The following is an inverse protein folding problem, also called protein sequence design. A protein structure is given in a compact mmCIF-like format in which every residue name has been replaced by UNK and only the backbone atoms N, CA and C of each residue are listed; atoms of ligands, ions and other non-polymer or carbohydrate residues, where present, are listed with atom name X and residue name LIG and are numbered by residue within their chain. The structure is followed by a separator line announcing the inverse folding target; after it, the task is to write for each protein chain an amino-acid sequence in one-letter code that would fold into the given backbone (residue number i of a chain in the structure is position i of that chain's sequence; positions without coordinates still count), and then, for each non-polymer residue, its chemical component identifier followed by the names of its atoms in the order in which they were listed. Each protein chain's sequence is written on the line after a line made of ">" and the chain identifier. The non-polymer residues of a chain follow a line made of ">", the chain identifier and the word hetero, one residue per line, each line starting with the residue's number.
data_IF_614977167288
#
_entry.id   IF_614977167288
#
_cell.length_a   1.000
_cell.length_b   1.000
_cell.length_c   1.000
_cell.angle_alpha   90.00
_cell.angle_beta   90.00
_cell.angle_gamma   90.00
#
_symmetry.space_group_name_H-M   'P 1'
#
loop_
_entity.id
_entity.type
_entity.pdbx_description
1 polymer ?
#
# COMPACT_ATOMS: atom_id res chain seq x y z
N UNK A 1 -0.72 3.39 -36.79
CA UNK A 1 0.24 2.63 -35.67
C UNK A 1 0.12 2.63 -34.69
N UNK A 2 -0.33 1.93 -33.53
CA UNK A 2 -0.72 2.01 -32.09
C UNK A 2 0.76 2.21 -31.50
N UNK A 3 1.46 2.90 -30.95
CA UNK A 3 2.47 3.08 -29.91
C UNK A 3 2.47 2.36 -28.37
N UNK A 4 2.70 1.18 -28.71
CA UNK A 4 2.68 0.23 -27.84
C UNK A 4 3.46 0.51 -26.69
N UNK A 5 3.16 2.09 -26.13
CA UNK A 5 3.53 2.15 -24.40
C UNK A 5 3.63 1.34 -23.93
N UNK A 6 4.65 0.61 -23.47
CA UNK A 6 4.85 -0.25 -22.27
C UNK A 6 4.34 0.59 -21.09
N UNK A 7 2.54 -0.48 -20.22
CA UNK A 7 2.95 0.03 -18.90
C UNK A 7 3.91 0.66 -18.11
N UNK A 8 3.24 1.68 -17.54
CA UNK A 8 4.65 2.02 -16.19
C UNK A 8 4.20 2.35 -15.22
N UNK A 9 5.32 1.33 -14.16
CA UNK A 9 4.61 0.63 -12.80
C UNK A 9 5.73 1.48 -12.38
N UNK A 10 4.94 2.66 -10.82
CA UNK A 10 5.68 2.68 -9.74
C UNK A 10 5.97 1.53 -8.67
N UNK A 11 7.22 0.82 -7.65
CA UNK A 11 6.89 0.57 -6.78
C UNK A 11 7.61 1.17 -5.56
N UNK A 12 7.07 1.13 -4.54
CA UNK A 12 7.02 1.28 -3.07
C UNK A 12 7.29 0.47 -2.29
N UNK A 13 7.92 0.80 -0.89
CA UNK A 13 7.47 -0.44 0.23
C UNK A 13 8.19 0.20 1.49
N UNK A 14 7.98 -0.03 2.73
CA UNK A 14 8.52 -0.19 3.68
C UNK A 14 9.23 -0.36 4.60
N UNK A 15 9.95 -1.77 4.04
CA UNK A 15 10.83 -2.76 4.24
C UNK A 15 12.20 -1.99 3.61
N UNK A 16 12.10 -0.94 2.73
CA UNK A 16 13.40 -0.80 2.28
C UNK A 16 13.89 -0.84 1.04
N UNK A 17 15.07 -0.02 0.44
CA UNK A 17 15.20 -0.79 -1.30
C UNK A 17 16.14 -1.80 -0.93
N UNK A 18 16.66 -2.75 -0.04
CA UNK A 18 17.03 -3.72 0.02
C UNK A 18 16.30 -4.78 0.40
N UNK A 19 15.23 -4.95 0.43
CA UNK A 19 13.87 -5.67 0.62
C UNK A 19 13.83 -7.08 -0.68
N UNK A 20 14.38 -8.01 -0.20
CA UNK A 20 14.29 -9.29 -0.95
C UNK A 20 12.30 -9.74 -2.08
N UNK A 21 11.45 -9.25 -1.02
CA UNK A 21 10.70 -9.11 -1.64
C UNK A 21 9.95 -8.06 -2.74
N UNK A 22 10.30 -7.00 -2.11
CA UNK A 22 10.55 -6.09 -3.54
C UNK A 22 10.96 -6.42 -4.38
N UNK A 23 12.34 -6.62 -4.49
CA UNK A 23 13.04 -7.15 -5.78
C UNK A 23 12.34 -8.20 -5.96
N UNK A 24 11.72 -9.30 -5.62
CA UNK A 24 10.78 -10.18 -6.36
C UNK A 24 9.72 -9.69 -7.18
N UNK A 25 9.16 -8.72 -6.33
CA UNK A 25 7.98 -8.16 -7.10
C UNK A 25 8.56 -7.48 -8.46
N UNK A 26 9.64 -6.57 -8.50
CA UNK A 26 10.22 -5.42 -9.43
C UNK A 26 10.48 -6.40 -10.69
N UNK A 27 11.27 -7.46 -10.27
CA UNK A 27 11.61 -8.40 -11.27
C UNK A 27 10.44 -9.04 -12.43
N UNK A 28 9.31 -9.44 -11.74
CA UNK A 28 8.06 -10.07 -12.07
C UNK A 28 7.69 -9.56 -13.20
N UNK A 29 7.43 -7.95 -12.28
CA UNK A 29 7.26 -6.95 -13.15
C UNK A 29 7.18 -6.57 -14.06
N UNK A 30 9.08 -6.16 -14.23
CA UNK A 30 9.73 -6.07 -15.28
C UNK A 30 9.56 -6.84 -16.77
N UNK A 31 8.91 -7.88 -16.74
CA UNK A 31 9.23 -8.88 -17.68
C UNK A 31 7.21 -8.39 -18.35
N UNK A 32 6.56 -7.27 -17.91
CA UNK A 32 5.26 -7.05 -18.91
C UNK A 32 5.26 -5.53 -19.03
N UNK A 33 6.09 -4.94 -18.09
CA UNK A 33 5.93 -3.67 -17.86
C UNK A 33 7.25 -2.44 -17.74
N UNK A 34 7.65 -1.41 -17.45
CA UNK A 34 8.52 -0.54 -17.16
C UNK A 34 8.21 -0.21 -15.74
N UNK A 35 9.50 -0.81 -15.02
CA UNK A 35 9.36 -0.69 -13.70
C UNK A 35 10.52 0.13 -13.15
N UNK A 36 9.79 1.49 -12.14
CA UNK A 36 10.64 1.93 -11.52
C UNK A 36 10.52 1.69 -10.22
N UNK A 37 11.26 1.79 -8.87
CA UNK A 37 11.44 2.07 -7.73
C UNK A 37 12.14 3.12 -7.36
N UNK A 38 10.88 3.23 -6.61
CA UNK A 38 11.17 4.41 -5.22
C UNK A 38 10.78 3.81 -3.66
N UNK A 39 12.38 3.69 -3.26
CA UNK A 39 11.93 2.93 -1.59
C UNK A 39 12.81 3.64 -0.28
N UNK A 40 12.33 3.74 0.47
CA UNK A 40 13.19 4.20 1.93
C UNK A 40 14.28 3.64 2.00
N UNK A 41 15.81 4.27 2.43
CA UNK A 41 17.12 3.70 2.94
C UNK A 41 17.28 2.45 3.92
N UNK A 42 15.83 2.58 4.61
CA UNK A 42 16.18 1.66 5.90
C UNK A 42 14.46 1.43 6.52
N UNK A 43 14.20 0.36 6.84
CA UNK A 43 12.79 0.02 6.99
C UNK A 43 12.18 1.21 8.09
N UNK A 44 10.80 1.22 7.31
CA UNK A 44 10.02 2.51 7.49
C UNK A 44 8.70 1.85 8.76
N UNK A 45 8.84 0.76 9.15
CA UNK A 45 7.09 -0.13 10.21
C UNK A 45 6.71 0.89 10.93
N UNK A 46 5.54 0.86 10.82
CA UNK A 46 4.18 1.40 11.80
C UNK A 46 4.47 2.95 11.58
N UNK A 47 5.14 3.85 10.30
CA UNK A 47 5.16 5.17 10.45
C UNK A 47 3.50 5.77 9.93
N UNK A 48 2.47 4.58 9.41
CA UNK A 48 1.80 4.91 8.89
C UNK A 48 1.64 6.15 7.49
N UNK A 49 0.65 7.10 7.57
CA UNK A 49 1.09 7.92 6.04
C UNK A 49 1.79 9.15 6.34
N UNK A 50 2.53 8.98 7.28
CA UNK A 50 4.06 10.41 7.78
C UNK A 50 4.53 10.27 6.38
N UNK A 51 4.63 11.79 6.12
CA UNK A 51 5.74 12.30 4.95
C UNK A 51 6.83 13.20 5.77
N UNK A 52 8.01 13.93 4.85
CA UNK A 52 8.46 14.93 5.54
C UNK A 52 8.22 16.21 4.62
N UNK A 53 8.16 17.22 5.58
CA UNK A 53 7.98 18.98 5.42
C UNK A 53 9.02 19.37 5.65
N UNK A 54 9.49 20.85 5.56
CA UNK A 54 10.55 21.89 5.84
C UNK A 54 11.85 20.73 5.66
N UNK A 55 12.43 19.16 5.43
CA UNK A 55 13.49 19.15 5.52
C UNK A 55 13.84 18.11 4.32
N UNK A 56 15.46 18.63 4.33
CA UNK A 56 15.71 18.15 3.23
C UNK A 56 16.01 16.37 3.26
N UNK A 57 15.76 15.57 1.83
CA UNK A 57 15.43 14.14 1.55
C UNK A 57 16.29 13.81 0.74
N UNK A 58 17.42 13.16 1.31
CA UNK A 58 18.08 12.59 0.27
C UNK A 58 17.89 11.65 -0.76
N UNK A 59 18.48 11.90 -2.35
CA UNK A 59 18.13 11.18 -2.79
C UNK A 59 18.89 10.22 -3.70
N UNK A 60 19.27 8.49 -4.13
CA UNK A 60 20.30 8.19 -4.35
C UNK A 60 19.48 7.17 -5.34
N UNK A 61 20.62 7.37 -6.84
CA UNK A 61 20.00 5.89 -7.66
C UNK A 61 21.15 4.96 -7.39
N UNK A 62 20.51 3.88 -7.21
CA UNK A 62 21.19 2.46 -6.46
C UNK A 62 21.65 1.00 -7.48
N UNK A 63 20.82 1.52 -8.77
CA UNK A 63 20.35 0.97 -10.13
C UNK A 63 19.77 1.22 -11.02
N UNK A 64 19.70 0.96 -12.10
CA UNK A 64 18.75 1.38 -13.42
C UNK A 64 17.38 1.50 -13.17
N UNK A 65 16.64 2.15 -12.74
CA UNK A 65 15.21 2.46 -12.44
C UNK A 65 15.08 2.21 -11.23
N UNK A 66 15.60 2.22 -9.90
CA UNK A 66 16.11 2.05 -8.77
C UNK A 66 16.88 2.98 -8.18
N UNK A 67 15.81 3.67 -6.78
CA UNK A 67 15.87 4.77 -6.07
C UNK A 67 15.43 4.76 -4.71
N UNK A 68 17.07 4.87 -4.10
CA UNK A 68 16.85 4.79 -2.26
C UNK A 68 16.29 5.99 -1.81
N UNK A 69 15.34 6.65 -1.01
CA UNK A 69 15.15 7.48 -0.35
C UNK A 69 15.37 7.85 0.91
N UNK A 70 15.98 8.91 1.95
CA UNK A 70 16.23 9.29 2.82
C UNK A 70 14.60 9.35 3.55
N UNK A 71 13.42 9.31 3.19
CA UNK A 71 11.93 8.85 3.89
C UNK A 71 11.44 8.09 3.90
N UNK A 72 9.91 8.56 3.91
CA UNK A 72 9.03 7.45 4.17
C UNK A 72 8.37 6.84 3.64
N UNK A 73 7.49 5.02 3.06
CA UNK A 73 7.05 5.21 1.51
C UNK A 73 6.35 6.35 0.92
N UNK A 74 5.38 7.35 1.85
CA UNK A 74 4.63 8.61 1.70
C UNK A 74 5.30 9.27 0.93
N UNK A 75 6.27 9.34 1.36
CA UNK A 75 7.74 10.67 0.59
C UNK A 75 8.07 9.81 -0.84
N UNK A 76 8.04 8.78 -0.55
CA UNK A 76 9.35 8.13 -2.09
C UNK A 76 7.43 7.72 -2.99
N UNK A 77 6.59 7.54 -2.58
CA UNK A 77 5.54 7.72 -3.78
C UNK A 77 5.26 9.14 -4.68
N UNK A 78 4.88 10.44 -3.21
CA UNK A 78 4.84 11.36 -3.89
C UNK A 78 5.89 12.11 -4.50
N UNK A 79 7.38 11.96 -4.12
CA UNK A 79 8.26 12.43 -5.13
C UNK A 79 8.27 11.85 -6.35
N UNK A 80 8.23 10.58 -6.43
CA UNK A 80 7.99 9.91 -7.71
C UNK A 80 7.00 10.00 -8.80
N UNK A 81 5.86 10.11 -8.36
CA UNK A 81 4.15 10.89 -8.52
C UNK A 81 4.65 12.50 -8.98
N UNK A 82 4.97 13.43 -8.40
CA UNK A 82 4.79 14.75 -8.24
C UNK A 82 5.93 15.45 -8.64
N UNK A 83 6.80 14.94 -8.74
CA UNK A 83 8.38 15.31 -9.24
C UNK A 83 9.00 14.85 -10.41
N UNK A 84 9.12 13.39 -9.79
CA UNK A 84 10.11 12.47 -11.25
C UNK A 84 9.29 12.44 -12.28
N UNK A 85 8.10 11.99 -12.44
CA UNK A 85 7.32 11.85 -13.24
C UNK A 85 7.15 13.34 -14.46
N UNK A 86 7.07 14.47 -13.68
CA UNK A 86 6.75 16.22 -14.56
C UNK A 86 8.28 16.29 -14.67
N UNK A 87 9.67 15.84 -13.96
CA UNK A 87 10.64 16.85 -14.17
C UNK A 87 11.84 15.91 -14.73
N UNK A 88 11.62 14.52 -13.83
CA UNK A 88 12.98 13.59 -14.18
C UNK A 88 13.25 13.58 -15.74
N UNK A 89 14.44 13.48 -15.97
CA UNK A 89 15.40 13.90 -17.28
C UNK A 89 15.39 12.33 -18.11
N UNK A 90 15.51 12.10 -19.46
CA UNK A 90 15.45 11.02 -20.05
C UNK A 90 16.64 10.23 -20.12
N UNK A 91 17.82 11.03 -19.55
CA UNK A 91 19.02 9.96 -18.52
C UNK A 91 18.74 9.65 -17.18
N UNK A 92 17.97 9.62 -16.83
CA UNK A 92 17.37 9.31 -15.26
C UNK A 92 16.60 8.29 -15.51
N UNK A 93 15.86 8.07 -16.88
CA UNK A 93 14.84 7.11 -17.05
C UNK A 93 13.30 7.73 -16.46
N UNK A 94 13.16 9.19 -16.20
CA UNK A 94 12.19 10.07 -16.23
C UNK A 94 12.42 10.63 -17.61
N UNK A 95 10.98 11.36 -17.58
CA UNK A 95 10.33 11.94 -18.94
C UNK A 95 8.92 11.78 -19.17
N UNK A 96 7.73 12.66 -19.65
CA UNK A 96 6.50 13.25 -19.64
C UNK A 96 5.86 12.33 -19.73
N UNK A 97 5.10 11.20 -18.55
CA UNK A 97 4.44 10.02 -18.50
C UNK A 97 4.62 10.12 -17.17
N UNK A 98 2.94 10.10 -16.73
CA UNK A 98 2.27 9.02 -15.68
C UNK A 98 2.60 7.95 -15.43
N UNK A 99 2.55 7.63 -14.25
CA UNK A 99 2.82 6.05 -14.09
C UNK A 99 1.13 5.57 -13.87
N UNK A 100 1.13 4.37 -14.79
CA UNK A 100 -0.19 3.74 -14.87
C UNK A 100 -1.01 3.07 -13.72
N UNK A 101 -0.11 2.46 -12.67
CA UNK A 101 -0.30 2.02 -11.66
C UNK A 101 0.95 2.15 -10.68
N UNK A 102 0.63 1.93 -9.22
CA UNK A 102 1.49 1.97 -8.27
C UNK A 102 1.41 0.74 -7.34
N UNK A 103 2.29 -0.46 -7.05
CA UNK A 103 2.35 -1.11 -6.19
C UNK A 103 3.15 -0.95 -5.39
N UNK A 104 2.66 -1.24 -3.55
CA UNK A 104 3.39 -0.43 -2.43
C UNK A 104 3.46 -2.13 -1.90
N UNK A 105 5.09 -2.44 -1.18
CA UNK A 105 4.96 -3.68 -0.48
C UNK A 105 6.01 -4.70 -1.56
N UNK A 106 6.12 -5.89 -1.47
CA UNK A 106 5.32 -7.09 -0.85
C UNK A 106 5.73 -7.11 0.22
N UNK A 107 4.90 -6.53 1.90
CA UNK A 107 5.58 -6.52 2.80
C UNK A 107 5.46 -7.73 3.85
N UNK A 108 6.33 -8.08 4.53
CA UNK A 108 6.10 -8.95 5.75
C UNK A 108 5.62 -8.86 6.73
N UNK A 109 4.50 -9.26 6.77
CA UNK A 109 3.22 -8.84 7.72
C UNK A 109 2.15 -8.52 7.21
N UNK A 110 0.80 -8.81 7.56
CA UNK A 110 -0.54 -8.34 7.17
C UNK A 110 -0.27 -6.87 7.17
N UNK A 111 -1.60 -6.13 6.54
CA UNK A 111 -1.88 -5.16 6.56
C UNK A 111 -3.57 -4.80 6.64
N UNK A 112 -4.17 -5.91 7.05
CA UNK A 112 -5.58 -5.81 7.33
C UNK A 112 -6.30 -5.30 8.39
N UNK A 113 -7.64 -4.80 8.30
CA UNK A 113 -8.39 -4.13 9.52
C UNK A 113 -7.78 -2.84 9.82
N UNK A 114 -7.63 -2.88 10.88
CA UNK A 114 -6.80 -1.34 11.43
C UNK A 114 -5.89 -1.44 11.63
N UNK A 115 -4.99 -3.21 10.78
CA UNK A 115 -3.52 -2.53 10.73
C UNK A 115 -3.59 -1.75 9.25
N UNK A 116 -3.95 -1.69 8.97
CA UNK A 116 -4.11 -0.71 7.33
C UNK A 116 -3.71 1.20 7.22
N UNK A 117 -4.37 1.38 8.42
CA UNK A 117 -3.93 2.78 9.58
C UNK A 117 -2.72 3.16 9.90
N UNK A 118 -2.18 2.34 10.41
CA UNK A 118 -0.63 2.35 10.81
C UNK A 118 0.65 1.94 9.95
N UNK A 119 0.20 1.53 8.47
CA UNK A 119 0.88 0.72 8.08
C UNK A 119 1.81 1.90 6.56
N UNK A 120 2.72 1.80 6.37
CA UNK A 120 3.93 2.68 5.65
C UNK A 120 3.59 1.97 4.21
N UNK A 121 3.53 0.76 3.76
CA UNK A 121 2.72 -0.12 2.79
C UNK A 121 1.77 0.39 2.65
N UNK A 122 0.60 0.31 3.16
CA UNK A 122 -0.77 1.01 2.78
C UNK A 122 -0.49 2.59 2.52
N UNK A 123 0.19 3.08 3.11
CA UNK A 123 0.17 4.72 2.54
C UNK A 123 0.69 4.39 1.38
N UNK A 124 2.03 4.20 0.51
CA UNK A 124 2.79 4.06 -0.50
C UNK A 124 1.42 3.86 -1.57
N UNK A 125 0.55 2.74 -1.98
CA UNK A 125 -0.58 2.73 -2.51
C UNK A 125 -1.43 3.93 -2.22
N UNK A 126 -1.68 4.64 -0.76
CA UNK A 126 -2.42 5.48 -0.58
C UNK A 126 -2.33 6.62 -1.35
N UNK A 127 -0.79 7.12 -0.97
CA UNK A 127 -0.37 8.46 -1.67
C UNK A 127 -0.25 8.72 -3.25
N UNK A 128 -0.39 7.11 -3.56
CA UNK A 128 -0.45 7.17 -5.40
C UNK A 128 -2.40 7.44 -5.61
N UNK A 129 -3.48 7.00 -4.95
CA UNK A 129 -4.45 7.47 -5.12
C UNK A 129 -5.06 8.63 -5.24
N UNK A 130 -4.25 9.84 -3.88
CA UNK A 130 -4.31 10.99 -3.93
C UNK A 130 -3.57 11.56 -5.12
N UNK A 131 -2.42 10.78 -5.87
CA UNK A 131 -2.15 11.36 -7.57
C UNK A 131 -2.73 11.27 -8.17
N UNK A 132 -4.38 10.12 -8.16
CA UNK A 132 -4.80 10.20 -8.95
C UNK A 132 -4.53 8.84 -9.95
N UNK A 133 -3.13 8.22 -9.30
CA UNK A 133 -2.47 6.64 -10.11
C UNK A 133 -3.58 5.60 -8.84
N UNK A 134 -3.50 4.80 -9.74
CA UNK A 134 -4.50 3.37 -9.35
C UNK A 134 -3.55 2.48 -8.09
N UNK A 135 -3.34 2.54 -7.15
CA UNK A 135 -2.53 2.08 -5.89
C UNK A 135 -3.10 0.17 -5.52
N UNK A 136 -2.05 -0.25 -5.42
CA UNK A 136 -2.43 -2.06 -4.97
C UNK A 136 -0.84 -1.72 -3.83
N UNK A 137 -1.50 -2.19 -2.62
CA UNK A 137 -0.64 -2.59 -1.40
C UNK A 137 -0.71 -4.16 -1.55
N UNK A 138 0.15 -4.62 -1.36
CA UNK A 138 0.52 -5.81 -1.04
C UNK A 138 1.14 -6.56 0.20
N UNK A 139 0.32 -7.03 0.80
CA UNK A 139 0.85 -7.97 2.57
C UNK A 139 1.05 -9.29 2.23
N UNK A 140 2.01 -9.70 2.79
CA UNK A 140 2.15 -11.38 3.23
C UNK A 140 1.91 -11.49 4.93
N UNK A 141 0.94 -12.12 5.28
CA UNK A 141 0.94 -12.76 6.97
C UNK A 141 1.88 -13.88 6.88
N UNK A 142 2.99 -13.51 7.31
CA UNK A 142 4.01 -14.41 8.15
C UNK A 142 5.32 -15.06 7.02
N UNK A 143 5.79 -16.06 6.71
CA UNK A 143 6.58 -16.42 6.07
C UNK A 143 6.32 -16.24 4.56
N UNK A 144 7.44 -16.69 3.43
CA UNK A 144 7.42 -16.56 2.18
C UNK A 144 6.46 -17.52 1.35
N UNK A 145 5.66 -18.21 2.16
CA UNK A 145 5.11 -19.41 1.33
C UNK A 145 4.06 -18.84 0.04
N UNK A 146 3.17 -17.90 0.35
CA UNK A 146 2.52 -16.98 -0.65
C UNK A 146 3.35 -16.01 -1.77
N UNK A 147 4.59 -15.76 -1.33
CA UNK A 147 5.46 -14.72 -2.15
C UNK A 147 5.02 -14.96 -3.40
N UNK A 148 5.31 -15.89 -4.52
CA UNK A 148 5.20 -16.06 -5.72
C UNK A 148 3.50 -15.69 -6.06
N UNK A 149 2.71 -16.39 -5.18
CA UNK A 149 0.92 -15.82 -5.37
C UNK A 149 0.88 -14.60 -5.31
N UNK A 150 1.15 -13.73 -3.95
CA UNK A 150 1.56 -12.40 -4.10
C UNK A 150 1.82 -11.85 -5.92
N UNK A 151 3.27 -12.05 -5.84
CA UNK A 151 4.26 -11.70 -7.29
C UNK A 151 3.13 -11.69 -8.68
N UNK A 152 2.58 -13.13 -8.54
CA UNK A 152 1.77 -13.38 -9.95
C UNK A 152 0.32 -12.31 -10.29
N UNK A 153 -0.23 -11.99 -9.01
CA UNK A 153 -1.35 -11.39 -8.47
C UNK A 153 -0.56 -9.99 -9.23
N UNK A 154 0.31 -9.38 -9.19
CA UNK A 154 0.49 -8.51 -9.13
C UNK A 154 0.93 -8.08 -11.27
N UNK A 155 1.17 -9.72 -11.27
CA UNK A 155 1.82 -9.49 -13.26
C UNK A 155 0.46 -9.44 -13.59
N UNK A 156 -0.50 -9.74 -13.04
CA UNK A 156 -2.38 -10.51 -13.59
C UNK A 156 -2.95 -8.99 -13.52
N UNK A 157 -2.85 -8.25 -12.53
CA UNK A 157 -3.32 -7.34 -12.57
C UNK A 157 -2.88 -6.22 -13.61
N UNK A 158 -1.41 -6.35 -13.86
CA UNK A 158 -0.77 -5.58 -15.09
C UNK A 158 -1.49 -5.80 -16.33
N UNK A 159 -0.81 -7.64 -16.75
CA UNK A 159 -1.55 -8.01 -18.07
C UNK A 159 -3.02 -8.20 -18.43
N UNK A 160 -3.75 -8.24 -17.41
CA UNK A 160 -5.29 -8.24 -17.26
C UNK A 160 -5.78 -6.63 -17.63
N UNK A 161 -4.94 -5.31 -17.24
CA UNK A 161 -5.58 -4.53 -17.13
C UNK A 161 -6.59 -4.06 -15.80
N UNK A 162 -6.22 -4.80 -14.87
CA UNK A 162 -7.21 -4.75 -13.91
C UNK A 162 -7.36 -3.21 -13.00
N UNK A 163 -6.42 -2.42 -12.64
CA UNK A 163 -5.34 -1.48 -12.58
C UNK A 163 -6.18 -0.41 -13.17
N UNK A 164 -6.90 -0.36 -14.24
CA UNK A 164 -7.82 0.13 -14.63
C UNK A 164 -9.21 0.45 -14.38
N UNK A 165 -10.07 -0.70 -13.80
CA UNK A 165 -11.35 -0.91 -13.09
C UNK A 165 -11.29 0.01 -11.00
N UNK A 166 -9.94 0.02 -10.50
CA UNK A 166 -9.95 1.33 -9.65
C UNK A 166 -10.13 2.40 -10.10
N UNK A 167 -11.34 2.73 -9.36
CA UNK A 167 -11.95 3.61 -9.46
C UNK A 167 -10.98 5.20 -8.93
N UNK A 168 -10.83 6.79 -9.23
CA UNK A 168 -10.53 7.77 -8.71
C UNK A 168 -10.50 7.79 -7.60
N UNK A 169 -9.72 8.22 -6.44
CA UNK A 169 -9.67 8.32 -4.77
C UNK A 169 -9.96 6.94 -4.25
N UNK A 170 -9.59 5.54 -5.10
CA UNK A 170 -10.03 4.11 -4.57
C UNK A 170 -8.37 3.62 -4.45
N UNK A 171 -7.86 2.71 -4.12
CA UNK A 171 -6.80 1.79 -3.76
C UNK A 171 -6.71 0.53 -3.07
N UNK A 172 -6.79 -0.30 -3.77
CA UNK A 172 -7.02 -1.89 -3.03
C UNK A 172 -5.70 -2.35 -1.73
N UNK A 173 -6.18 -2.61 -1.29
CA UNK A 173 -5.24 -3.42 0.14
C UNK A 173 -5.16 -4.82 -0.09
N UNK A 174 -4.09 -5.60 -0.50
CA UNK A 174 -4.17 -7.02 -0.77
C UNK A 174 -3.46 -7.89 0.56
N UNK A 175 -4.46 -8.68 0.93
CA UNK A 175 -3.28 -9.51 2.44
C UNK A 175 -3.33 -10.56 1.59
N UNK A 176 -2.15 -11.61 1.79
CA UNK A 176 -2.07 -12.92 1.75
C UNK A 176 -1.98 -13.53 3.34
N UNK A 177 -2.63 -14.99 2.89
CA UNK A 177 -2.84 -15.49 4.95
C UNK A 177 -1.60 -16.75 5.07
N UNK A 178 -1.45 -16.72 6.39
CA UNK A 178 -0.39 -17.77 6.52
C UNK A 178 -0.56 -19.16 6.53
N UNK A 179 -0.69 -19.35 5.28
CA UNK A 179 -1.07 -20.88 5.00
C UNK A 179 0.10 -21.78 3.81
N UNK A 180 0.12 -22.56 3.55
CA UNK A 180 0.81 -23.39 2.72
C UNK A 180 0.03 -23.31 1.20
N UNK A 181 1.27 -23.10 0.01
CA UNK A 181 0.57 -23.10 -0.89
C UNK A 181 -0.71 -24.37 -1.36
N UNK A 182 -0.80 -25.71 -0.57
CA UNK A 182 -1.91 -26.32 -0.66
C UNK A 182 -2.81 -26.34 0.07
N UNK A 183 -2.93 -24.85 0.78
CA UNK A 183 -3.64 -24.91 1.76
C UNK A 183 -4.89 -23.24 1.48
N UNK A 184 -3.97 -22.87 0.42
CA UNK A 184 -3.97 -21.28 -0.12
C UNK A 184 -5.67 -21.55 -0.74
N UNK A 185 -7.11 -21.18 -0.58
CA UNK A 185 -8.58 -20.94 -1.32
C UNK A 185 -8.32 -19.97 -2.23
N UNK A 186 -7.68 -19.02 -2.47
CA UNK A 186 -8.32 -18.41 -3.52
C UNK A 186 -8.25 -16.74 -2.90
N UNK A 187 -8.51 -16.09 -3.39
CA UNK A 187 -8.90 -14.39 -3.34
C UNK A 187 -10.21 -14.56 -3.09
N UNK A 188 -10.47 -13.03 -1.97
CA UNK A 188 -11.76 -12.60 -1.67
C UNK A 188 -12.26 -11.27 -1.64
N UNK A 189 -12.75 -10.37 -2.48
CA UNK A 189 -13.38 -9.13 -2.16
C UNK A 189 -13.95 -8.79 -0.77
N UNK A 190 -13.37 -8.35 0.05
CA UNK A 190 -13.86 -7.89 1.82
C UNK A 190 -13.53 -6.67 1.70
N UNK A 191 -14.42 -6.48 3.30
CA UNK A 191 -14.49 -4.64 3.37
C UNK A 191 -13.43 -4.99 4.67
N UNK A 192 -13.12 -3.76 5.18
CA UNK A 192 -12.21 -3.44 6.30
C UNK A 192 -13.22 -3.88 7.37
N UNK A 193 -11.98 -4.48 8.30
CA UNK A 193 -12.24 -4.92 9.91
C UNK A 193 -12.27 -4.03 10.62
N UNK A 194 -12.89 -3.81 11.47
CA UNK A 194 -12.47 -2.56 12.50
C UNK A 194 -12.04 -3.27 14.14
N UNK A 195 -11.90 -4.31 13.88
CA UNK A 195 -11.64 -5.25 15.23
C UNK A 195 -10.17 -4.39 15.61
N UNK A 196 -10.24 -3.95 16.93
CA UNK A 196 -8.71 -3.84 17.98
C UNK A 196 -7.92 -4.97 18.22
N UNK A 197 -7.30 -4.96 18.62
CA UNK A 197 -5.73 -5.50 19.29
C UNK A 197 -6.43 -6.07 20.63
N UNK A 198 -5.66 -7.09 21.68
CA UNK A 198 -5.50 -7.46 23.01
C UNK A 198 -4.50 -5.92 23.38
N UNK A 199 -4.52 -4.90 23.12
CA UNK A 199 -3.71 -4.14 23.11
C UNK A 199 -2.93 -3.74 24.93
N UNK A 200 -1.40 -4.41 25.65
CA UNK A 200 -1.34 -4.11 26.67
C UNK A 200 0.01 -3.98 26.63
N UNK A 201 0.57 -3.15 27.86
CA UNK A 201 1.76 -2.53 28.01
C UNK A 201 2.69 -3.35 28.80
N UNK A 202 3.75 -3.63 29.19
CA UNK A 202 4.32 -4.20 29.72
C UNK A 202 6.03 -3.24 30.45
N UNK A 203 5.92 -3.09 31.14
CA UNK A 203 7.22 -1.96 31.97
C UNK A 203 8.52 -2.91 32.24
N UNK A 204 9.95 -2.60 31.50
CA UNK A 204 10.82 -3.34 32.18
C UNK A 204 11.79 -1.95 31.53
N UNK A 205 12.93 -1.94 32.78
CA UNK A 205 13.89 -1.36 32.48
C UNK A 205 13.99 0.14 31.73
N UNK A 206 12.63 0.52 32.75
CA UNK A 206 12.03 2.00 32.85
C UNK A 206 11.48 2.46 31.35
N UNK A 207 11.21 1.23 30.04
CA UNK A 207 10.65 1.45 29.08
C UNK A 207 9.04 0.34 29.22
N UNK A 208 8.52 1.48 28.61
CA UNK A 208 7.37 0.77 28.36
C UNK A 208 7.17 0.21 26.88
N UNK A 209 6.50 -1.01 26.90
CA UNK A 209 6.61 -1.72 25.40
C UNK A 209 4.99 -2.28 25.35
N UNK A 210 4.73 -2.05 24.11
CA UNK A 210 3.35 -2.35 23.89
C UNK A 210 3.18 -4.06 22.90
N UNK A 211 2.56 -4.93 23.76
CA UNK A 211 2.35 -5.86 23.12
C UNK A 211 0.33 -6.04 23.24
N UNK A 212 0.07 -7.34 22.22
CA UNK A 212 -1.53 -7.65 22.10
C UNK A 212 -1.32 -8.29 20.60
N UNK A 213 -2.64 -9.21 20.69
CA UNK A 213 -2.94 -10.01 19.64
C UNK A 213 -4.40 -9.10 18.81
N UNK A 214 -4.05 -9.87 17.66
CA UNK A 214 -5.55 -9.79 16.59
C UNK A 214 -6.27 -10.55 17.05
N UNK A 215 -7.67 -9.89 17.24
CA UNK A 215 -9.01 -11.04 17.60
C UNK A 215 -9.36 -11.37 15.95
N UNK A 216 -8.93 -12.14 15.27
CA UNK A 216 -9.20 -12.75 13.84
C UNK A 216 -10.87 -13.21 14.17
N UNK A 217 -10.86 -13.84 14.91
CA UNK A 217 -12.29 -14.76 14.79
C UNK A 217 -13.97 -13.78 14.85
N UNK A 218 -13.69 -12.83 16.00
CA UNK A 218 -14.28 -12.02 16.88
C UNK A 218 -15.27 -11.10 15.12
N UNK A 219 -14.12 -11.31 14.37
CA UNK A 219 -14.51 -10.08 12.94
C UNK A 219 -15.62 -10.52 12.23
N UNK A 220 -16.65 -9.34 11.35
CA UNK A 220 -17.28 -10.18 10.81
C UNK A 220 -17.07 -11.16 9.54
N UNK A 221 -17.61 -12.29 8.89
CA UNK A 221 -17.13 -13.07 8.25
C UNK A 221 -16.97 -12.71 6.51
N UNK A 222 -17.72 -11.35 6.16
CA UNK A 222 -17.30 -10.62 4.98
C UNK A 222 -15.51 -9.88 5.06
N UNK A 223 -15.68 -9.72 6.43
CA UNK A 223 -14.00 -8.64 6.45
C UNK A 223 -13.02 -9.00 6.29
N UNK A 224 -11.77 -8.61 5.80
CA UNK A 224 -10.27 -8.77 5.66
C UNK A 224 -9.86 -9.71 6.75
N UNK A 225 -9.99 -9.23 8.13
CA UNK A 225 -9.30 -9.90 8.90
C UNK A 225 -9.87 -11.52 9.47
N UNK A 226 -11.46 -11.67 9.17
CA UNK A 226 -11.83 -12.54 9.34
C UNK A 226 -11.14 -13.67 8.08
N UNK A 227 -11.51 -13.33 6.71
CA UNK A 227 -11.12 -14.12 5.56
C UNK A 227 -9.49 -14.50 5.56
N UNK A 228 -8.56 -13.66 5.80
CA UNK A 228 -7.55 -14.11 5.91
C UNK A 228 -7.07 -14.73 6.75
N UNK A 229 -7.81 -14.91 7.76
CA UNK A 229 -7.61 -16.08 9.01
C UNK A 229 -8.26 -17.66 8.61
N UNK A 230 -8.97 -17.70 7.70
CA UNK A 230 -9.47 -18.63 6.89
C UNK A 230 -8.59 -19.52 5.39
N UNK A 231 -7.82 -18.55 5.43
CA UNK A 231 -6.57 -18.86 4.37
C UNK A 231 -6.94 -18.42 3.22
N UNK A 232 -8.07 -17.41 3.04
CA UNK A 232 -8.16 -16.80 1.76
C UNK A 232 -7.30 -15.62 1.95
N UNK A 233 -6.55 -15.00 0.35
CA UNK A 233 -5.69 -13.71 0.34
C UNK A 233 -7.25 -12.87 0.04
N UNK A 234 -7.73 -11.72 0.26
CA UNK A 234 -8.29 -10.53 0.71
C UNK A 234 -7.95 -9.55 -0.10
N UNK A 235 -8.98 -8.79 -0.68
CA UNK A 235 -8.68 -7.58 -1.75
C UNK A 235 -10.07 -6.77 -0.87
N UNK A 236 -9.30 -5.21 -0.21
CA UNK A 236 -10.21 -4.87 0.42
C UNK A 236 -10.18 -3.25 -0.34
N UNK A 237 -11.38 -2.87 -0.97
CA UNK A 237 -11.32 -1.49 -1.83
C UNK A 237 -11.22 -0.37 -0.20
N UNK A 238 -9.84 0.98 -0.22
CA UNK A 238 -10.16 1.76 0.59
C UNK A 238 -10.38 2.97 -0.19
N UNK A 239 -11.20 4.21 0.51
CA UNK A 239 -11.38 5.46 -0.15
C UNK A 239 -10.22 6.26 0.31
N UNK A 240 -9.93 7.39 -0.38
CA UNK A 240 -9.25 8.15 0.47
C UNK A 240 -10.05 9.15 1.17
N UNK A 241 -11.25 9.51 0.24
CA UNK A 241 -12.38 10.29 1.09
C UNK A 241 -12.90 9.64 2.11
N UNK A 242 -12.90 9.92 3.67
CA UNK A 242 -13.19 9.49 4.60
C UNK A 242 -14.35 10.43 5.05
N UNK A 243 -14.80 10.94 4.15
CA UNK A 243 -16.14 11.46 4.61
C UNK A 243 -17.36 10.93 5.04
N UNK A 244 -17.94 10.83 6.27
CA UNK A 244 -19.29 10.62 6.14
C UNK A 244 -20.81 11.29 6.07
N UNK A 245 -20.74 10.76 5.01
CA UNK A 245 -22.23 11.76 4.42
C UNK A 245 -23.37 11.66 5.09
N UNK A 246 -23.95 10.73 6.33
CA UNK A 246 -24.86 11.33 7.19
C UNK A 246 -24.49 11.89 8.08
N UNK A 247 -23.38 11.57 8.80
CA UNK A 247 -22.86 12.89 9.82
C UNK A 247 -22.75 13.98 9.20
N UNK A 248 -22.34 14.61 7.77
CA UNK A 248 -22.10 15.74 7.64
C UNK A 248 -23.43 16.19 7.07
N UNK A 249 -24.88 15.78 6.83
CA UNK A 249 -25.98 15.68 6.98
C UNK A 249 -26.63 16.51 8.10
N UNK A 250 -26.07 15.69 9.29
CA UNK A 250 -26.96 16.15 10.49
C UNK A 250 -25.91 17.30 10.54
N UNK A 251 -24.76 17.53 10.71
CA UNK A 251 -23.83 19.06 11.19
C UNK A 251 -24.47 19.88 9.83
N UNK A 252 -25.08 20.05 9.06
CA UNK A 252 -25.83 20.88 8.04
C UNK A 252 -26.79 21.53 9.01
N UNK A 253 -28.00 20.66 9.10
CA UNK A 253 -29.02 20.83 9.77
C UNK A 253 -29.05 21.34 11.34
N UNK A 254 -27.88 21.18 11.82
CA UNK A 254 -27.49 21.59 13.35
C UNK A 254 -27.10 23.19 12.96
N UNK A 255 -26.04 23.26 11.91
CA UNK A 255 -25.54 24.93 11.52
C UNK A 255 -26.93 25.32 11.21
N UNK A 256 -27.61 25.28 10.28
CA UNK A 256 -28.85 25.95 9.69
C UNK A 256 -30.06 26.00 10.79
N UNK A 257 -30.35 25.77 11.89
CA UNK A 257 -30.99 25.67 13.10
C UNK A 257 -30.38 26.51 14.00
N UNK A 258 -29.15 26.43 14.46
CA UNK A 258 -28.50 27.20 15.21
C UNK A 258 -27.69 28.72 15.13
N UNK A 259 -28.41 29.17 13.62
CA UNK A 259 -28.14 30.40 12.94
C UNK A 259 -28.89 31.38 14.28
N UNK A 260 -28.40 32.40 14.69
CA UNK A 260 -28.79 33.44 15.87
C UNK A 260 -28.83 32.91 17.13
N UNK A 261 -27.97 33.06 17.83
CA UNK A 261 -28.16 33.27 19.29
C UNK A 261 -27.37 34.48 19.41
#
# INVERSE_FOLDING_TARGET
>A
MQNNLKTRVLIVNDDGVESAYMRALASALEQVAEVFVFAPETEQSGVSHAFTVRRGLSLRNVAERVYAMSGTPADCAKFALGHFASHGTVSEGGGPGAFDVCFSGVNVGENSGVSSLYSGTVAGAREAALWGVPGVALSLRGDDALLQVAVDFAVDVVKKGWYREIPAGVFWNVNFPKVTIESFKGFKATRMALGMFTDHYSHDGGLWQLDGDKLWDEQPKDSDDYLLNQGYATITPHKIDQTDEKSLEVIKKMLAGGACG
#
